data_IF_558076115421
#
_entry.id   IF_558076115421
#
_cell.length_a   1.000
_cell.length_b   1.000
_cell.length_c   1.000
_cell.angle_alpha   90.00
_cell.angle_beta   90.00
_cell.angle_gamma   90.00
#
_symmetry.space_group_name_H-M   'P 1'
#
loop_
_entity.id
_entity.type
_entity.pdbx_description
1 polymer ?
#
# COMPACT_ATOMS: atom_id res chain seq x y z
N UNK A 1 -12.23 -33.49 14.77
CA UNK A 1 -13.66 -32.79 15.60
C UNK A 1 -14.39 -31.95 14.20
N UNK A 2 -15.76 -32.22 14.13
CA UNK A 2 -16.59 -31.59 13.27
C UNK A 2 -16.33 -29.95 13.04
N UNK A 3 -15.93 -29.14 12.33
CA UNK A 3 -15.63 -28.03 11.75
C UNK A 3 -16.95 -27.15 12.50
N UNK A 4 -16.27 -26.01 13.37
CA UNK A 4 -17.41 -25.49 14.33
C UNK A 4 -18.07 -24.83 13.35
N UNK A 5 -19.60 -24.19 13.10
CA UNK A 5 -20.15 -24.14 12.15
C UNK A 5 -20.21 -22.77 12.17
N UNK A 6 -20.13 -21.77 11.76
CA UNK A 6 -19.93 -20.53 11.63
C UNK A 6 -21.20 -19.50 12.43
N UNK A 7 -21.24 -18.80 12.67
CA UNK A 7 -22.24 -18.30 12.88
C UNK A 7 -23.36 -17.52 12.04
N UNK A 8 -24.31 -16.92 11.93
CA UNK A 8 -25.11 -16.22 11.07
C UNK A 8 -23.99 -14.54 10.96
N UNK A 9 -23.74 -14.09 12.51
CA UNK A 9 -22.81 -12.84 12.46
C UNK A 9 -21.64 -13.13 11.04
N UNK A 10 -20.64 -14.45 11.53
CA UNK A 10 -19.51 -14.49 10.86
C UNK A 10 -19.79 -14.29 9.18
N UNK A 11 -20.93 -15.07 8.69
CA UNK A 11 -21.58 -15.24 7.47
C UNK A 11 -21.72 -14.11 6.57
N UNK A 12 -22.36 -13.00 7.70
CA UNK A 12 -22.99 -11.94 6.91
C UNK A 12 -21.68 -10.79 7.08
N UNK A 13 -20.67 -10.82 7.68
CA UNK A 13 -20.17 -10.10 8.16
C UNK A 13 -19.33 -8.93 6.71
N UNK A 14 -18.68 -9.85 5.87
CA UNK A 14 -18.41 -9.29 4.87
C UNK A 14 -19.43 -8.28 4.20
N UNK A 15 -20.74 -8.83 3.67
CA UNK A 15 -21.57 -8.01 3.01
C UNK A 15 -22.27 -7.04 3.99
N UNK A 16 -22.34 -7.06 5.54
CA UNK A 16 -22.26 -5.88 6.27
C UNK A 16 -21.88 -4.73 5.97
N UNK A 17 -20.33 -5.04 6.16
CA UNK A 17 -19.27 -4.41 6.87
C UNK A 17 -19.23 -3.39 5.31
N UNK A 18 -19.06 -4.33 4.04
CA UNK A 18 -18.81 -3.43 2.70
C UNK A 18 -20.20 -2.74 2.45
N UNK A 19 -21.39 -2.69 2.80
CA UNK A 19 -22.45 -2.23 2.58
C UNK A 19 -22.46 -0.86 3.28
N UNK A 20 -21.50 -1.32 4.45
CA UNK A 20 -21.83 -0.04 5.30
C UNK A 20 -21.14 0.97 4.93
N UNK A 21 -19.37 0.50 4.61
CA UNK A 21 -18.77 1.50 4.38
C UNK A 21 -19.00 2.27 2.92
N UNK A 22 -19.57 1.56 1.50
CA UNK A 22 -19.77 2.44 0.44
C UNK A 22 -21.13 3.01 0.77
N UNK A 23 -22.06 2.73 1.40
CA UNK A 23 -22.98 3.88 1.88
C UNK A 23 -22.10 5.18 2.72
N UNK A 24 -21.14 4.73 3.41
CA UNK A 24 -20.56 6.04 4.23
C UNK A 24 -19.94 6.84 2.68
N UNK A 25 -19.37 6.32 1.93
CA UNK A 25 -18.41 6.62 0.43
C UNK A 25 -19.63 7.24 -0.07
N UNK A 26 -20.60 7.07 -0.20
CA UNK A 26 -21.70 7.47 -1.13
C UNK A 26 -22.45 8.84 -0.62
N UNK A 27 -22.28 8.92 0.84
CA UNK A 27 -22.50 10.69 1.19
C UNK A 27 -21.98 11.20 1.59
N UNK A 28 -20.70 10.89 1.82
CA UNK A 28 -19.21 11.90 2.40
C UNK A 28 -19.37 12.69 0.56
N UNK A 29 -19.09 11.53 -0.65
CA UNK A 29 -19.00 11.80 -1.81
C UNK A 29 -19.87 12.93 -2.24
N UNK A 30 -20.88 12.93 -1.91
CA UNK A 30 -22.34 13.34 -2.22
C UNK A 30 -22.35 15.22 -1.08
N UNK A 31 -21.91 14.90 0.06
CA UNK A 31 -21.93 16.30 0.65
C UNK A 31 -20.79 17.03 0.50
N UNK A 32 -19.74 16.32 0.05
CA UNK A 32 -18.09 16.97 -0.02
C UNK A 32 -17.89 17.27 -0.81
N UNK A 33 -17.80 16.23 -2.08
CA UNK A 33 -16.98 16.30 -3.29
C UNK A 33 -18.10 17.29 -4.39
N UNK A 34 -16.92 17.81 -5.01
CA UNK A 34 -17.58 18.70 -6.25
C UNK A 34 -16.67 18.59 -7.67
N UNK A 35 -17.26 18.21 -8.77
CA UNK A 35 -16.46 18.44 -10.30
C UNK A 35 -15.57 19.72 -10.29
N UNK A 36 -14.15 19.83 -11.05
CA UNK A 36 -14.14 20.57 -11.70
C UNK A 36 -14.40 21.58 -11.93
N UNK A 37 -14.50 22.95 -11.90
CA UNK A 37 -15.46 23.91 -12.94
C UNK A 37 -15.38 23.93 -14.26
N UNK A 38 -15.94 23.81 -15.03
CA UNK A 38 -14.90 23.26 -16.41
C UNK A 38 -15.23 24.97 -16.97
N UNK A 39 -14.98 26.07 -16.19
CA UNK A 39 -14.61 27.13 -16.93
C UNK A 39 -13.43 27.62 -15.72
N UNK A 40 -13.43 26.81 -14.95
CA UNK A 40 -12.01 27.75 -14.15
C UNK A 40 -10.55 27.41 -14.88
N UNK A 41 -10.05 27.92 -15.56
CA UNK A 41 -9.00 27.19 -16.61
C UNK A 41 -7.56 27.52 -15.97
N UNK A 42 -7.78 27.85 -14.41
CA UNK A 42 -6.81 27.78 -13.61
C UNK A 42 -6.15 26.43 -12.63
N UNK A 43 -7.35 25.48 -12.99
CA UNK A 43 -7.63 23.93 -12.51
C UNK A 43 -7.51 23.08 -13.56
N UNK A 44 -7.84 23.53 -14.55
CA UNK A 44 -7.70 22.93 -16.11
C UNK A 44 -6.01 22.35 -16.65
N UNK A 45 -4.96 23.15 -15.68
CA UNK A 45 -3.89 22.41 -15.83
C UNK A 45 -3.41 21.11 -15.63
N UNK A 46 -4.06 20.53 -16.60
CA UNK A 46 -4.09 19.01 -16.85
C UNK A 46 -2.96 18.75 -18.06
N UNK A 47 -1.55 18.61 -18.08
CA UNK A 47 -0.69 18.19 -18.82
C UNK A 47 -1.04 16.98 -19.42
N UNK A 48 -1.74 17.39 -21.13
CA UNK A 48 -1.81 15.93 -21.99
C UNK A 48 -1.45 14.57 -21.01
N UNK A 49 -0.36 14.35 -20.53
CA UNK A 49 0.06 13.42 -20.23
C UNK A 49 -0.45 12.99 -19.04
N UNK A 50 -1.40 13.63 -18.18
CA UNK A 50 -1.47 12.78 -16.89
C UNK A 50 -2.72 12.28 -16.47
N UNK A 51 -3.62 11.67 -17.61
CA UNK A 51 -4.58 10.84 -17.97
C UNK A 51 -3.62 9.44 -18.30
N UNK A 52 -2.65 9.47 -18.83
CA UNK A 52 -1.94 8.19 -19.75
C UNK A 52 -1.14 7.91 -18.00
N UNK A 53 -0.40 8.94 -17.66
CA UNK A 53 0.15 8.60 -16.47
C UNK A 53 -0.70 7.70 -15.19
N UNK A 54 -2.17 8.08 -15.16
CA UNK A 54 -2.86 7.94 -14.40
C UNK A 54 -3.58 6.24 -14.97
N UNK A 55 -3.23 5.82 -16.09
CA UNK A 55 -3.97 4.75 -16.34
C UNK A 55 -2.94 3.49 -16.40
N UNK A 56 -1.94 4.11 -16.52
CA UNK A 56 -0.20 3.15 -16.31
C UNK A 56 0.02 2.90 -15.13
N UNK A 57 -0.34 3.48 -13.73
CA UNK A 57 -0.40 3.64 -12.03
C UNK A 57 -1.55 2.95 -11.99
N UNK A 58 -2.56 3.14 -12.58
CA UNK A 58 -4.06 2.39 -12.61
C UNK A 58 -3.96 1.14 -12.87
N UNK A 59 -3.36 0.71 -13.62
CA UNK A 59 -3.06 -0.87 -14.09
C UNK A 59 -2.48 -1.60 -13.57
N UNK A 60 -1.03 -0.64 -13.12
CA UNK A 60 -0.12 -1.55 -11.95
C UNK A 60 -0.69 -1.78 -10.41
N UNK A 61 -1.67 -0.86 -9.91
CA UNK A 61 -2.56 -0.94 -8.78
C UNK A 61 -3.50 -2.83 -9.21
N UNK A 62 -4.18 -2.90 -10.32
CA UNK A 62 -5.42 -3.75 -10.24
C UNK A 62 -4.94 -4.96 -10.89
N UNK A 63 -3.70 -4.85 -12.05
CA UNK A 63 -3.48 -6.21 -12.95
C UNK A 63 -1.62 -6.39 -12.34
N UNK A 64 -0.92 -5.32 -11.88
CA UNK A 64 0.34 -5.38 -11.23
C UNK A 64 0.47 -6.16 -10.49
N UNK A 65 -0.16 -5.51 -9.13
CA UNK A 65 -0.30 -6.22 -7.86
C UNK A 65 -1.04 -7.67 -7.82
N UNK A 66 -2.29 -7.41 -8.70
CA UNK A 66 -3.25 -8.54 -9.04
C UNK A 66 -2.81 -9.75 -9.44
N UNK A 67 -1.95 -9.89 -9.82
CA UNK A 67 -1.46 -10.90 -10.64
C UNK A 67 -0.27 -11.21 -10.09
N UNK A 68 1.00 -10.17 -9.53
CA UNK A 68 2.02 -10.50 -8.56
C UNK A 68 1.61 -11.32 -7.43
N UNK A 69 0.62 -11.30 -6.76
CA UNK A 69 -0.02 -12.22 -5.56
C UNK A 69 -0.08 -13.17 -5.88
N UNK A 70 -0.64 -13.57 -7.38
CA UNK A 70 -1.13 -15.06 -7.53
C UNK A 70 -0.23 -15.97 -8.00
N UNK A 71 1.10 -15.63 -7.58
CA UNK A 71 1.90 -17.11 -7.28
C UNK A 71 1.53 -18.19 -6.36
N UNK A 72 0.96 -18.39 -5.61
CA UNK A 72 0.28 -19.14 -4.58
C UNK A 72 -0.66 -19.71 -5.11
N UNK A 73 0.04 -20.91 -5.58
CA UNK A 73 -0.71 -21.60 -6.59
C UNK A 73 -2.22 -21.99 -6.00
N UNK A 74 -3.15 -22.15 -4.40
CA UNK A 74 -3.36 -22.68 -4.25
C UNK A 74 -4.47 -21.12 -3.98
N UNK A 75 -3.79 -20.22 -3.70
CA UNK A 75 -4.37 -19.03 -3.47
C UNK A 75 -4.62 -17.55 -4.63
N UNK A 76 -4.26 -17.86 -5.78
CA UNK A 76 -4.73 -17.03 -7.14
C UNK A 76 -5.92 -16.56 -7.23
N UNK A 77 -7.00 -17.52 -6.64
CA UNK A 77 -8.40 -16.16 -6.84
C UNK A 77 -8.76 -15.34 -5.97
N UNK A 78 -8.02 -15.76 -5.02
CA UNK A 78 -8.19 -15.08 -3.48
C UNK A 78 -7.36 -13.59 -3.60
N UNK A 79 -5.95 -13.65 -4.23
CA UNK A 79 -5.14 -12.73 -4.30
C UNK A 79 -5.38 -11.81 -5.66
N UNK A 80 -6.60 -12.35 -6.55
CA UNK A 80 -6.95 -11.46 -7.65
C UNK A 80 -7.45 -10.78 -7.22
N UNK A 81 -8.61 -11.23 -6.91
CA UNK A 81 -10.38 -10.42 -5.85
C UNK A 81 -9.94 -9.76 -4.83
N UNK A 82 -9.39 -10.23 -3.82
CA UNK A 82 -9.09 -9.32 -2.54
C UNK A 82 -8.32 -8.02 -3.26
N UNK A 83 -7.66 -8.64 -3.82
CA UNK A 83 -6.67 -7.16 -4.44
C UNK A 83 -7.60 -5.73 -5.10
N UNK A 84 -8.44 -6.83 -6.34
CA UNK A 84 -9.91 -5.97 -6.81
C UNK A 84 -10.64 -5.33 -5.66
N UNK A 85 -11.49 -5.70 -4.64
CA UNK A 85 -11.62 -5.63 -3.68
C UNK A 85 -11.24 -4.12 -2.71
N UNK A 86 -9.63 -4.65 -2.29
CA UNK A 86 -9.33 -3.56 -1.93
C UNK A 86 -9.09 -2.52 -2.91
N UNK A 87 -8.59 -2.64 -3.65
CA UNK A 87 -8.08 -1.23 -4.56
C UNK A 87 -9.35 -0.71 -4.83
N UNK A 88 -11.02 -1.01 -5.18
CA UNK A 88 -11.79 -0.58 -5.10
C UNK A 88 -12.07 0.40 -3.85
N UNK A 89 -12.33 -0.34 -2.57
CA UNK A 89 -12.94 0.59 -1.77
C UNK A 89 -11.23 1.41 -0.94
N UNK A 90 -10.13 1.49 -1.72
CA UNK A 90 -8.76 2.17 -0.88
C UNK A 90 -8.89 3.61 -1.73
N UNK A 91 -9.38 3.70 -3.01
CA UNK A 91 -9.22 4.94 -3.87
C UNK A 91 -10.18 5.30 -3.42
N UNK A 92 -11.63 5.03 -3.22
CA UNK A 92 -12.42 5.64 -2.64
C UNK A 92 -12.09 6.75 -1.32
N UNK A 93 -11.79 5.85 -0.32
CA UNK A 93 -11.75 6.06 0.88
C UNK A 93 -10.55 7.27 0.83
N UNK A 94 -9.31 7.23 -0.35
CA UNK A 94 -7.96 7.91 0.17
C UNK A 94 -8.38 9.22 -0.92
N UNK A 95 -9.39 8.81 -1.73
CA UNK A 95 -9.70 10.53 -2.31
C UNK A 95 -10.74 11.41 -1.08
N UNK A 96 -11.29 10.81 -0.41
CA UNK A 96 -11.78 11.15 0.69
C UNK A 96 -11.47 12.22 1.78
N UNK A 97 -10.17 11.29 2.01
CA UNK A 97 -9.56 11.88 3.29
C UNK A 97 -8.40 12.97 2.64
N UNK A 98 -7.96 12.71 1.30
CA UNK A 98 -7.51 13.82 0.69
C UNK A 98 -7.70 14.81 0.60
N UNK A 99 -9.22 14.61 -0.01
CA UNK A 99 -9.95 15.86 0.12
C UNK A 99 -10.20 16.53 0.99
N UNK A 100 -10.71 16.01 2.73
CA UNK A 100 -10.27 16.59 3.93
C UNK A 100 -9.09 17.69 4.18
N UNK A 101 -8.37 16.55 3.93
CA UNK A 101 -7.50 17.62 4.06
C UNK A 101 -6.55 18.38 3.45
N UNK A 102 -7.22 18.38 2.09
CA UNK A 102 -6.87 19.92 1.34
C UNK A 102 -7.31 21.21 2.14
N UNK A 103 -6.40 22.29 1.31
CA UNK A 103 -6.87 23.30 1.69
C UNK A 103 -8.16 23.80 0.79
N UNK A 104 -8.24 23.82 0.20
CA UNK A 104 -9.82 24.03 -0.45
C UNK A 104 -11.13 23.48 0.57
N UNK A 105 -11.20 22.47 0.94
CA UNK A 105 -11.80 21.69 2.06
C UNK A 105 -11.69 22.82 3.09
N UNK A 106 -10.63 23.30 3.75
CA UNK A 106 -10.77 23.96 5.06
C UNK A 106 -10.82 25.58 4.89
N UNK A 107 -10.86 25.88 3.43
CA UNK A 107 -11.62 27.15 2.60
C UNK A 107 -13.06 27.25 2.47
N UNK A 108 -13.81 26.26 1.81
CA UNK A 108 -14.76 26.34 1.34
C UNK A 108 -15.90 24.90 2.20
N UNK A 109 -15.32 24.46 2.42
CA UNK A 109 -15.99 22.94 3.10
C UNK A 109 -16.15 21.95 2.20
N UNK A 110 -15.70 21.92 1.35
CA UNK A 110 -16.01 21.41 -0.21
C UNK A 110 -14.47 20.71 -0.96
N UNK A 111 -14.48 19.66 -1.58
CA UNK A 111 -12.99 19.47 -2.42
C UNK A 111 -13.56 19.46 -3.85
N UNK A 112 -12.51 19.52 -4.51
CA UNK A 112 -12.66 19.05 -6.06
C UNK A 112 -11.68 17.65 -6.34
N UNK A 113 -12.32 16.85 -7.47
CA UNK A 113 -11.62 15.84 -7.70
C UNK A 113 -11.00 15.92 -9.17
N UNK A 114 -9.71 15.69 -9.25
CA UNK A 114 -9.46 15.70 -10.90
C UNK A 114 -8.54 14.11 -10.89
N UNK A 115 -7.80 14.28 -12.04
CA UNK A 115 -6.65 13.24 -12.37
C UNK A 115 -5.77 13.42 -11.23
N UNK A 116 -5.05 14.13 -11.24
CA UNK A 116 -3.92 14.26 -10.24
C UNK A 116 -3.91 13.50 -8.67
N UNK A 117 -5.58 13.87 -8.09
CA UNK A 117 -6.02 13.64 -6.85
C UNK A 117 -6.66 12.04 -6.80
N UNK A 118 -6.99 11.21 -8.10
CA UNK A 118 -7.04 9.62 -8.55
C UNK A 118 -5.80 9.50 -8.30
N UNK A 119 -4.61 9.60 -8.99
CA UNK A 119 -3.26 9.01 -9.04
C UNK A 119 -2.91 8.81 -7.53
N UNK A 120 -2.50 10.52 -7.25
CA UNK A 120 -2.55 10.00 -5.15
C UNK A 120 -3.13 8.93 -4.62
N UNK A 121 -4.27 8.88 -5.09
CA UNK A 121 -4.96 7.71 -4.38
C UNK A 121 -5.10 6.50 -4.85
N UNK A 122 -4.42 6.45 -5.87
CA UNK A 122 -3.86 5.16 -6.16
C UNK A 122 -2.77 4.65 -5.59
N UNK A 123 -2.05 5.54 -5.67
CA UNK A 123 -0.67 5.84 -4.83
C UNK A 123 -1.10 5.49 -3.53
N UNK A 124 -1.66 5.78 -2.92
CA UNK A 124 -2.20 5.19 -1.65
C UNK A 124 -3.01 3.72 -1.19
N UNK A 125 -3.47 3.30 -2.31
CA UNK A 125 -4.01 1.76 -3.21
C UNK A 125 -2.41 1.26 -2.78
N UNK A 126 -1.61 1.72 -3.39
CA UNK A 126 -0.41 0.57 -3.12
C UNK A 126 -0.08 0.22 -1.73
N UNK A 127 0.13 1.12 -1.21
CA UNK A 127 0.65 1.09 0.96
C UNK A 127 -0.51 -0.06 1.08
N UNK A 128 -1.63 -0.41 0.78
CA UNK A 128 -2.34 -1.55 1.30
C UNK A 128 -2.20 -2.71 0.96
N UNK A 129 -1.84 -2.60 -0.95
CA UNK A 129 -1.00 -3.86 -1.55
C UNK A 129 -0.06 -4.23 -0.64
N UNK A 130 0.55 -3.56 -0.93
CA UNK A 130 1.99 -4.23 -0.56
C UNK A 130 2.12 -4.59 1.39
N UNK A 131 1.12 -3.96 2.35
CA UNK A 131 0.80 -4.88 3.51
C UNK A 131 -0.05 -5.92 3.36
N UNK A 132 -0.66 -6.34 2.15
CA UNK A 132 -1.91 -7.16 1.87
C UNK A 132 -0.53 -8.56 1.26
N UNK A 133 0.27 -8.30 0.68
CA UNK A 133 1.77 -8.96 -0.35
C UNK A 133 2.15 -9.65 1.19
N UNK A 134 2.11 -8.76 2.36
CA UNK A 134 2.97 -9.20 3.61
C UNK A 134 2.13 -10.22 4.48
N UNK A 135 0.58 -10.06 4.44
CA UNK A 135 -0.43 -10.65 4.87
C UNK A 135 -1.07 -11.53 4.31
N UNK A 136 -0.52 -11.89 3.21
CA UNK A 136 -1.09 -12.79 1.97
C UNK A 136 -1.63 -14.29 2.26
N UNK A 137 -2.87 -14.56 2.31
CA UNK A 137 -3.58 -15.72 2.43
C UNK A 137 -3.68 -16.11 4.23
N UNK A 138 -3.48 -15.09 4.80
CA UNK A 138 -3.48 -15.13 6.55
C UNK A 138 -4.87 -14.26 7.29
N UNK A 139 -5.52 -13.75 6.21
CA UNK A 139 -6.47 -12.64 6.69
C UNK A 139 -7.70 -12.71 5.65
N UNK A 140 -9.20 -12.57 5.80
CA UNK A 140 -10.16 -12.93 5.85
C UNK A 140 -10.34 -11.44 4.96
N UNK A 141 -11.32 -11.90 3.81
CA UNK A 141 -11.71 -10.37 3.12
C UNK A 141 -12.10 -9.31 3.69
N UNK A 142 -12.89 -9.16 5.41
CA UNK A 142 -13.35 -8.49 6.42
C UNK A 142 -12.12 -8.01 6.87
N UNK A 143 -11.14 -8.61 7.12
CA UNK A 143 -9.86 -8.27 7.96
C UNK A 143 -9.21 -7.00 7.52
N UNK A 144 -8.87 -7.92 5.92
CA UNK A 144 -8.30 -7.05 4.84
C UNK A 144 -9.41 -5.74 4.51
N UNK A 145 -10.54 -5.70 4.54
CA UNK A 145 -11.80 -4.01 4.39
C UNK A 145 -10.91 -3.18 5.99
N UNK A 146 -11.16 -3.87 7.02
CA UNK A 146 -10.53 -3.05 8.56
C UNK A 146 -9.67 -2.86 8.30
N UNK A 147 -8.42 -3.74 7.90
CA UNK A 147 -6.94 -3.13 7.32
C UNK A 147 -6.90 -2.05 6.50
N UNK A 148 -7.18 -2.28 5.31
CA UNK A 148 -7.86 -1.03 4.46
C UNK A 148 -7.33 0.22 4.84
N UNK A 149 -9.30 0.52 6.15
CA UNK A 149 -9.38 1.43 6.67
C UNK A 149 -8.09 1.98 7.82
N UNK A 150 -8.14 1.54 8.28
CA UNK A 150 -7.04 2.08 9.29
C UNK A 150 -5.86 2.51 8.18
N UNK A 151 -5.30 1.80 7.70
CA UNK A 151 -3.90 1.46 7.06
C UNK A 151 -4.60 2.76 5.77
N UNK A 152 -5.40 3.29 5.46
CA UNK A 152 -4.83 4.79 4.43
C UNK A 152 -5.54 5.79 5.27
N UNK A 153 -5.96 5.41 6.14
CA UNK A 153 -6.33 6.92 7.66
C UNK A 153 -4.91 7.15 8.11
N UNK A 154 -4.21 6.31 8.66
CA UNK A 154 -2.31 6.52 8.66
C UNK A 154 -1.81 6.97 7.78
N UNK A 155 -2.02 6.14 6.44
CA UNK A 155 -0.83 6.45 5.53
C UNK A 155 -1.32 7.64 4.79
N UNK A 156 -2.34 8.13 4.74
CA UNK A 156 -2.61 9.82 3.99
C UNK A 156 -2.64 10.82 5.15
N UNK A 157 -2.58 10.66 6.41
CA UNK A 157 -2.03 11.44 7.32
C UNK A 157 -0.38 11.41 7.32
N UNK A 158 0.75 10.24 7.34
CA UNK A 158 1.74 10.27 7.56
C UNK A 158 2.07 11.50 6.04
N UNK A 159 1.54 10.92 4.91
CA UNK A 159 1.75 11.41 3.81
C UNK A 159 1.70 12.98 3.82
N UNK A 160 0.36 13.34 4.53
CA UNK A 160 0.26 15.14 4.28
C UNK A 160 1.16 15.84 5.65
N UNK A 161 1.28 14.75 6.45
CA UNK A 161 3.12 15.40 7.54
C UNK A 161 4.03 15.27 6.48
N UNK A 162 4.36 14.32 6.27
CA UNK A 162 5.79 14.15 5.58
C UNK A 162 5.46 15.54 4.44
N UNK A 163 4.89 15.27 3.75
CA UNK A 163 5.14 15.78 2.33
C UNK A 163 4.72 17.17 2.57
N UNK A 164 3.18 17.77 2.56
CA UNK A 164 2.71 18.96 3.29
C UNK A 164 3.01 19.83 4.41
N UNK A 165 3.68 19.13 5.57
CA UNK A 165 4.00 19.85 6.81
C UNK A 165 5.22 19.97 7.08
N UNK A 166 6.15 18.80 6.54
CA UNK A 166 7.52 18.70 6.84
C UNK A 166 8.56 18.81 5.70
N UNK A 167 7.48 19.06 4.12
CA UNK A 167 8.41 19.45 3.11
C UNK A 167 9.49 18.71 2.71
N UNK A 168 9.60 17.11 2.98
CA UNK A 168 10.75 16.17 2.46
C UNK A 168 9.72 15.79 1.06
N UNK A 169 11.04 15.74 0.42
CA UNK A 169 10.78 15.44 -0.67
C UNK A 169 10.93 13.49 -1.10
N UNK A 170 10.12 13.49 -1.08
CA UNK A 170 9.64 12.06 -1.59
C UNK A 170 8.84 11.95 -2.96
N UNK A 171 9.48 12.51 -4.00
CA UNK A 171 8.66 12.34 -5.36
C UNK A 171 8.67 10.80 -5.75
N UNK A 172 9.24 9.77 -5.54
CA UNK A 172 9.32 8.67 -5.58
C UNK A 172 8.27 7.56 -4.92
N UNK A 173 7.68 8.42 -3.93
CA UNK A 173 6.95 7.66 -2.58
C UNK A 173 7.61 6.59 -2.28
N UNK A 174 9.28 6.68 -2.13
CA UNK A 174 9.69 5.52 -1.64
C UNK A 174 9.83 5.39 0.19
N UNK A 175 9.52 6.37 0.76
CA UNK A 175 8.92 6.52 2.23
C UNK A 175 7.65 5.97 2.14
N UNK A 176 6.71 7.37 1.91
CA UNK A 176 5.35 7.33 1.94
C UNK A 176 4.44 6.52 1.66
N UNK A 177 4.86 5.48 0.51
CA UNK A 177 4.24 4.18 0.03
C UNK A 177 5.18 3.21 0.46
N UNK A 178 5.91 2.93 -0.27
CA UNK A 178 7.18 1.54 0.30
C UNK A 178 7.41 1.28 1.07
N UNK A 179 8.05 2.02 2.14
CA UNK A 179 8.75 1.81 3.34
C UNK A 179 7.49 1.86 4.53
N UNK A 180 6.55 2.81 4.27
CA UNK A 180 5.42 2.97 5.31
C UNK A 180 4.41 1.63 4.93
N UNK A 181 4.14 1.35 3.70
CA UNK A 181 3.13 -0.02 3.77
C UNK A 181 3.65 -1.53 4.33
N UNK A 182 5.34 -1.15 3.79
CA UNK A 182 5.83 -2.62 4.06
C UNK A 182 6.06 -2.45 5.64
N UNK A 183 6.70 -1.66 6.35
CA UNK A 183 6.56 -1.82 7.80
C UNK A 183 5.52 -2.00 8.75
N UNK A 184 4.28 -1.36 8.25
CA UNK A 184 2.99 -1.51 8.87
C UNK A 184 2.40 -2.62 8.79
N UNK A 185 2.47 -3.19 7.49
CA UNK A 185 2.76 -4.71 6.96
C UNK A 185 2.78 -6.24 8.43
N UNK A 186 4.10 -5.47 8.59
CA UNK A 186 5.09 -6.29 9.32
C UNK A 186 4.42 -6.28 10.82
N UNK A 187 4.21 -4.82 11.13
CA UNK A 187 3.85 -4.66 12.67
C UNK A 187 2.60 -5.37 12.76
N UNK A 188 1.88 -5.59 11.57
CA UNK A 188 0.23 -6.00 11.93
C UNK A 188 0.15 -7.48 11.83
N UNK A 189 1.54 -7.94 10.82
CA UNK A 189 1.53 -9.21 10.99
C UNK A 189 2.13 -9.85 12.39
N UNK A 190 2.31 -8.77 13.30
CA UNK A 190 2.92 -9.23 14.51
C UNK A 190 4.47 -9.98 14.70
N UNK A 191 5.40 -9.93 13.66
CA UNK A 191 6.01 -10.68 13.65
C UNK A 191 7.23 -9.86 13.93
N UNK A 192 8.19 -10.92 14.85
CA UNK A 192 8.81 -9.79 15.93
C UNK A 192 9.89 -8.72 15.14
N UNK A 193 9.63 -7.73 16.47
CA UNK A 193 10.14 -6.49 15.71
C UNK A 193 11.57 -6.52 15.79
N UNK A 194 12.52 -7.18 15.85
CA UNK A 194 13.65 -7.06 16.05
C UNK A 194 14.61 -8.08 14.79
N UNK A 195 13.49 -9.02 14.12
CA UNK A 195 14.37 -9.43 12.94
C UNK A 195 14.11 -8.97 11.35
N UNK A 196 13.36 -7.82 11.82
CA UNK A 196 12.29 -6.80 11.18
C UNK A 196 13.56 -5.77 11.19
N UNK A 197 13.72 -5.41 11.87
CA UNK A 197 14.97 -3.97 11.95
C UNK A 197 16.20 -4.34 10.98
N UNK A 198 16.84 -5.53 11.20
CA UNK A 198 17.65 -6.29 10.67
C UNK A 198 17.68 -6.47 8.81
N UNK A 199 16.76 -7.21 8.22
CA UNK A 199 16.79 -7.76 6.96
C UNK A 199 15.87 -6.32 5.68
N UNK A 200 14.90 -5.37 6.79
CA UNK A 200 14.26 -4.44 5.76
C UNK A 200 14.97 -3.42 4.99
N UNK A 201 15.88 -3.40 5.01
CA UNK A 201 16.78 -2.70 3.81
C UNK A 201 16.93 -3.03 2.88
N UNK A 202 16.97 -4.41 2.50
CA UNK A 202 16.97 -5.21 1.17
C UNK A 202 15.27 -5.28 0.77
N UNK A 203 14.57 -5.49 1.65
CA UNK A 203 12.73 -5.50 1.31
C UNK A 203 12.29 -4.21 0.44
N UNK A 204 12.95 -2.61 0.83
CA UNK A 204 12.40 -1.48 0.58
C UNK A 204 13.65 -1.40 -1.00
N UNK A 205 14.85 -1.92 -1.26
CA UNK A 205 15.43 -1.92 -2.33
C UNK A 205 14.64 -3.05 -3.19
N UNK A 206 14.35 -4.03 -3.14
CA UNK A 206 13.73 -4.77 -4.12
C UNK A 206 12.37 -3.94 -5.10
N UNK A 207 11.94 -3.31 -3.93
CA UNK A 207 10.32 -2.71 -4.20
C UNK A 207 10.23 -1.33 -5.14
N UNK A 208 11.52 -0.41 -4.25
CA UNK A 208 11.57 1.15 -5.04
C UNK A 208 12.23 0.95 -6.10
N UNK A 209 11.36 1.15 -6.86
CA UNK A 209 12.02 2.55 -8.16
C UNK A 209 12.31 3.64 -7.48
N UNK A 210 13.65 4.17 -8.06
CA UNK A 210 14.87 4.83 -7.54
C UNK A 210 14.10 5.80 -7.47
N UNK A 211 13.00 6.47 -7.19
CA UNK A 211 12.06 7.60 -7.43
C UNK A 211 12.35 8.84 -7.03
N UNK A 212 12.58 8.31 -5.22
CA UNK A 212 13.09 9.94 -4.63
C UNK A 212 14.18 9.92 -4.76
N UNK A 213 15.57 9.44 -5.51
CA UNK A 213 16.19 10.14 -5.81
C UNK A 213 16.76 10.01 -7.67
N UNK A 214 15.49 10.16 -7.91
CA UNK A 214 14.92 10.02 -9.49
C UNK A 214 15.07 11.44 -9.92
N UNK A 215 14.52 12.23 -9.08
CA UNK A 215 14.60 13.79 -9.02
C UNK A 215 15.56 14.31 -9.19
N UNK A 216 16.66 13.80 -8.56
CA UNK A 216 18.23 14.23 -8.40
C UNK A 216 18.84 13.97 -9.97
N UNK A 217 18.54 14.66 -11.28
CA UNK A 217 19.28 14.32 -12.49
C UNK A 217 20.51 13.08 -12.34
N UNK A 218 20.31 12.21 -12.64
CA UNK A 218 20.69 11.03 -13.11
C UNK A 218 20.61 10.39 -14.01
N UNK A 219 21.57 10.64 -15.14
CA UNK A 219 21.66 9.91 -16.39
C UNK A 219 20.76 8.49 -16.29
N UNK A 220 19.97 7.95 -17.25
CA UNK A 220 19.37 6.65 -17.40
C UNK A 220 20.21 5.49 -17.39
N UNK A 221 21.90 5.97 -17.24
CA UNK A 221 22.78 4.56 -16.71
C UNK A 221 22.69 4.81 -15.36
N UNK A 222 22.85 5.66 -14.73
CA UNK A 222 22.60 6.22 -13.58
C UNK A 222 21.53 5.56 -12.54
N UNK A 223 20.19 5.35 -13.01
CA UNK A 223 18.91 5.01 -12.62
C UNK A 223 19.05 3.34 -12.76
N UNK A 224 19.30 2.95 -13.73
CA UNK A 224 19.71 1.49 -14.33
C UNK A 224 21.15 0.80 -13.54
N UNK A 225 21.92 1.67 -13.09
CA UNK A 225 22.94 1.19 -12.03
C UNK A 225 22.60 1.29 -10.66
N UNK A 226 21.77 2.17 -10.19
CA UNK A 226 20.90 2.00 -8.94
C UNK A 226 19.89 0.80 -9.03
N UNK A 227 19.56 0.49 -10.02
CA UNK A 227 17.97 -0.26 -9.88
C UNK A 227 19.26 -1.68 -10.13
N UNK A 228 20.12 -1.54 -10.53
CA UNK A 228 20.80 -3.16 -10.97
C UNK A 228 21.85 -3.09 -9.17
N UNK A 229 22.11 -2.25 -8.60
CA UNK A 229 22.39 -1.97 -7.38
C UNK A 229 21.70 -2.66 -5.92
N UNK A 230 20.59 -1.93 -6.43
CA UNK A 230 19.07 -2.54 -5.59
C UNK A 230 18.66 -4.22 -5.73
N UNK A 231 18.84 -4.48 -7.25
CA UNK A 231 18.03 -5.72 -7.42
C UNK A 231 19.62 -6.93 -6.93
N UNK A 232 20.95 -6.27 -6.79
CA UNK A 232 22.08 -7.04 -6.05
C UNK A 232 21.70 -7.04 -4.65
N UNK A 233 21.74 -6.00 -3.85
CA UNK A 233 21.24 -5.59 -3.09
C UNK A 233 19.85 -6.55 -2.45
N UNK A 234 19.05 -6.58 -2.96
CA UNK A 234 17.47 -7.39 -2.63
C UNK A 234 18.18 -8.69 -2.74
N UNK A 235 19.22 -9.45 -3.94
CA UNK A 235 19.56 -10.97 -3.62
C UNK A 235 20.62 -11.14 -2.69
N UNK A 236 21.55 -10.51 -2.30
CA UNK A 236 22.36 -10.39 -1.29
C UNK A 236 21.55 -9.91 0.52
N UNK A 237 21.32 -9.05 0.56
CA UNK A 237 20.42 -8.88 1.39
C UNK A 237 21.23 -8.25 2.60
N UNK A 238 21.62 -6.75 2.44
CA UNK A 238 21.95 -5.84 3.23
C UNK A 238 21.71 -4.42 2.82
N UNK A 239 21.36 -4.00 4.13
CA UNK A 239 21.45 -2.71 4.94
C UNK A 239 21.92 -1.37 4.45
N UNK A 240 22.18 -0.72 2.80
CA UNK A 240 22.85 0.05 2.72
C UNK A 240 22.36 1.71 1.68
N UNK A 241 21.58 1.23 1.14
CA UNK A 241 21.23 1.81 0.48
C UNK A 241 20.98 3.62 0.56
N UNK A 242 20.32 3.73 1.49
CA UNK A 242 20.00 4.68 1.98
C UNK A 242 21.20 5.34 2.53
N UNK A 243 21.99 4.74 3.44
CA UNK A 243 23.74 5.61 3.20
C UNK A 243 24.02 6.02 1.98
N UNK A 244 24.33 5.03 0.90
CA UNK A 244 24.67 5.16 -0.57
C UNK A 244 24.27 6.40 -0.58
N UNK A 245 22.78 6.98 -0.72
CA UNK A 245 22.38 8.03 -1.17
C UNK A 245 23.01 9.49 -0.65
N UNK A 246 23.09 8.83 0.85
CA UNK A 246 24.30 10.17 1.50
C UNK A 246 25.13 10.63 0.58
N UNK A 247 26.16 9.18 0.60
CA UNK A 247 27.78 9.26 0.00
C UNK A 247 27.43 9.51 -0.97
N UNK A 248 26.34 9.55 -1.71
CA UNK A 248 26.29 10.08 -3.56
C UNK A 248 26.09 11.61 -3.37
N UNK A 249 25.27 11.78 -2.44
CA UNK A 249 24.72 13.61 -2.35
C UNK A 249 26.39 14.41 -1.77
N UNK A 250 27.07 13.35 -1.12
CA UNK A 250 28.04 13.47 -0.31
C UNK A 250 29.43 13.82 -1.26
N UNK A 251 29.33 13.18 -2.20
CA UNK A 251 30.55 12.58 -3.41
C UNK A 251 30.28 13.59 -4.52
N UNK A 252 28.85 13.62 -5.15
CA UNK A 252 28.38 14.90 -5.92
C UNK A 252 28.82 16.21 -5.78
N UNK A 253 29.69 17.13 -7.00
CA UNK A 253 29.92 18.50 -6.73
C UNK A 253 28.37 19.42 -6.93
N UNK A 254 28.38 20.40 -6.48
CA UNK A 254 27.57 21.74 -6.30
C UNK A 254 27.40 22.28 -7.41
N UNK A 255 28.09 22.15 -8.55
CA UNK A 255 27.73 22.71 -9.87
C UNK A 255 27.08 21.69 -11.21
N UNK A 256 27.11 20.64 -10.63
CA UNK A 256 26.05 19.47 -11.24
C UNK A 256 24.85 19.32 -10.60
N UNK A 257 24.45 20.04 -9.66
CA UNK A 257 23.45 20.14 -9.17
C UNK A 257 22.45 21.73 -10.02
N UNK A 258 22.89 22.59 -10.56
CA UNK A 258 22.96 23.54 -10.61
C UNK A 258 21.59 23.91 -11.15
N UNK A 259 21.06 23.36 -12.07
CA UNK A 259 19.51 23.71 -12.90
C UNK A 259 18.60 22.84 -12.06
N UNK A 260 18.52 22.13 -11.06
CA UNK A 260 17.15 21.20 -11.01
C UNK A 260 17.25 21.23 -9.22
N UNK A 261 18.39 21.62 -8.33
CA UNK A 261 18.57 21.38 -7.07
C UNK A 261 17.20 22.23 -6.50
N UNK A 262 16.86 23.67 -7.10
CA UNK A 262 15.78 24.40 -6.27
C UNK A 262 14.16 23.92 -6.81
N UNK A 263 14.02 22.57 -8.23
CA UNK A 263 13.41 22.25 -8.19
C UNK A 263 13.22 20.95 -7.40
N UNK A 264 13.86 20.38 -6.77
CA UNK A 264 13.95 19.10 -6.41
C UNK A 264 13.20 19.20 -4.49
N UNK A 265 14.12 20.40 -4.16
CA UNK A 265 14.04 21.13 -2.95
C UNK A 265 14.03 23.04 -2.71
N UNK A 266 12.39 22.83 -3.22
CA UNK A 266 11.99 24.34 -3.51
C UNK A 266 12.10 25.24 -2.26
N UNK A 267 12.02 24.73 -1.24
CA UNK A 267 12.29 25.24 0.33
C UNK A 267 14.10 25.86 0.50
N UNK A 268 14.57 25.74 -0.20
CA UNK A 268 15.82 26.21 -0.02
C UNK A 268 16.63 27.53 0.44
N UNK A 269 17.03 28.31 1.10
CA UNK A 269 17.70 29.72 1.01
C UNK A 269 17.99 30.18 -0.58
N UNK A 270 16.80 30.37 -1.55
CA UNK A 270 17.35 31.13 -2.46
C UNK A 270 16.05 30.77 -3.48
N UNK A 271 15.60 29.44 -2.71
CA UNK A 271 14.60 28.91 -4.09
C UNK A 271 13.55 28.97 -4.65
N UNK A 272 12.60 28.65 -5.31
CA UNK A 272 10.97 29.12 -5.54
C UNK A 272 9.97 29.26 -4.29
N UNK A 273 10.01 28.72 -3.99
CA UNK A 273 9.19 28.77 -2.63
C UNK A 273 9.91 29.63 -1.06
N UNK A 274 10.89 30.52 -1.72
CA UNK A 274 11.22 31.40 -0.53
C UNK A 274 11.59 30.91 0.91
N UNK A 275 12.02 29.65 1.02
CA UNK A 275 12.50 29.31 2.23
C UNK A 275 13.54 29.02 2.81
N UNK A 276 13.33 28.88 4.36
CA UNK A 276 14.97 29.31 4.97
C UNK A 276 15.50 28.08 5.15
N UNK A 277 15.75 27.19 4.06
CA UNK A 277 16.61 25.77 4.45
C UNK A 277 17.89 25.70 3.68
N UNK A 278 19.27 25.53 4.64
CA UNK A 278 20.42 25.22 3.76
C UNK A 278 20.66 23.62 3.66
N UNK A 279 21.06 23.19 3.53
CA UNK A 279 21.48 21.51 3.19
C UNK A 279 21.54 20.98 4.15
N UNK A 280 22.04 20.67 5.42
CA UNK A 280 22.10 20.30 6.67
C UNK A 280 20.91 20.31 7.04
N UNK A 281 19.83 21.47 7.35
CA UNK A 281 18.88 21.49 7.71
C UNK A 281 17.72 20.42 6.72
N UNK A 282 18.05 20.49 5.64
CA UNK A 282 16.67 19.66 4.87
C UNK A 282 17.14 17.86 5.20
N UNK A 283 18.76 17.92 5.12
CA UNK A 283 18.79 16.60 5.54
C UNK A 283 18.16 15.91 6.81
N UNK A 284 18.29 17.30 8.07
CA UNK A 284 17.21 16.72 8.97
C UNK A 284 16.18 16.66 8.98
N UNK A 285 15.33 17.48 8.01
CA UNK A 285 13.85 17.05 7.66
C UNK A 285 14.10 15.98 7.26
N UNK A 286 14.66 15.26 6.01
CA UNK A 286 14.52 14.44 5.50
C UNK A 286 14.11 13.10 6.29
N UNK A 287 15.54 13.16 7.19
CA UNK A 287 15.50 11.95 8.52
C UNK A 287 13.99 12.26 9.65
N UNK A 288 13.79 13.36 10.02
CA UNK A 288 12.49 13.49 10.78
C UNK A 288 10.92 12.81 9.53
N UNK A 289 11.29 12.84 8.84
CA UNK A 289 10.33 12.79 8.20
C UNK A 289 10.16 10.75 7.69
N UNK A 290 11.55 10.33 7.62
CA UNK A 290 11.85 9.21 7.69
C UNK A 290 11.30 8.44 9.09
N UNK A 291 11.87 8.98 10.35
CA UNK A 291 11.26 8.47 12.08
C UNK A 291 9.97 8.68 11.96
N UNK A 292 9.48 9.95 11.00
CA UNK A 292 7.72 9.98 11.61
C UNK A 292 6.68 9.01 10.72
N UNK A 293 7.41 8.66 9.45
CA UNK A 293 6.68 7.49 8.31
C UNK A 293 6.80 6.26 8.97
N UNK A 294 8.46 5.74 9.75
CA UNK A 294 8.18 4.57 10.32
C UNK A 294 7.84 4.29 11.90
N UNK A 295 7.83 5.11 12.62
CA UNK A 295 7.12 5.17 13.91
C UNK A 295 5.66 4.99 13.73
N UNK A 296 4.99 6.01 12.59
CA UNK A 296 3.53 5.43 12.45
C UNK A 296 3.42 4.38 11.67
N UNK A 297 4.09 4.02 11.10
CA UNK A 297 4.27 2.65 10.58
C UNK A 297 3.88 1.63 11.70
N UNK A 298 4.94 1.33 12.01
CA UNK A 298 5.28 0.37 13.09
C UNK A 298 4.10 0.78 14.61
N UNK A 299 3.94 1.71 14.87
CA UNK A 299 2.41 1.62 15.99
C UNK A 299 1.43 1.36 15.43
N UNK A 300 1.17 1.91 14.25
CA UNK A 300 -0.42 1.85 13.42
C UNK A 300 -0.46 0.20 13.17
N UNK A 301 0.19 -0.08 12.64
CA UNK A 301 0.39 -1.54 12.52
C UNK A 301 -0.19 -2.46 13.44
N UNK A 302 1.09 -2.17 14.69
CA UNK A 302 0.52 -3.27 15.60
C UNK A 302 -0.87 -3.25 16.29
N UNK A 303 -1.39 -1.60 16.11
CA UNK A 303 -2.69 -1.26 16.58
C UNK A 303 -3.16 -1.77 15.93
N UNK A 304 -3.37 -1.80 14.44
CA UNK A 304 -4.31 -2.40 13.66
C UNK A 304 -4.28 -4.10 13.45
N UNK A 305 -3.28 -4.32 13.79
CA UNK A 305 -3.21 -6.08 13.75
C UNK A 305 -3.77 -6.38 15.29
N UNK A 306 -3.95 -6.04 16.35
CA UNK A 306 -4.25 -6.35 17.37
C UNK A 306 -5.93 -6.25 17.35
N UNK A 307 -6.45 -4.80 16.71
CA UNK A 307 -7.64 -4.96 16.54
C UNK A 307 -7.81 -6.35 15.15
N UNK A 308 -7.28 -6.73 14.33
CA UNK A 308 -7.78 -7.50 13.42
C UNK A 308 -7.88 -9.24 13.90
N UNK A 309 -7.21 -9.39 15.50
CA UNK A 309 -7.34 -10.52 16.13
C UNK A 309 -8.61 -10.78 16.96
N UNK A 310 -9.11 -9.56 17.11
CA UNK A 310 -10.81 -9.54 18.04
C UNK A 310 -11.53 -10.65 17.49
N UNK A 311 -11.78 -11.90 18.67
CA UNK A 311 -12.57 -13.04 18.63
C UNK A 311 -14.01 -12.59 17.57
N UNK A 312 -14.71 -11.32 17.89
CA UNK A 312 -15.73 -11.23 17.25
C UNK A 312 -15.62 -11.10 15.28
N UNK A 313 -14.51 -10.76 15.11
CA UNK A 313 -14.44 -10.90 13.59
C UNK A 313 -13.89 -12.31 13.13
N UNK A 314 -14.62 -12.29 11.68
CA UNK A 314 -14.02 -13.83 10.83
C UNK A 314 -12.91 -13.73 10.91
N UNK A 315 -12.29 -15.12 11.13
CA UNK A 315 -11.07 -16.00 11.52
C UNK A 315 -10.95 -16.49 10.51
N UNK A 316 -9.21 -17.02 10.07
CA UNK A 316 -9.14 -18.00 9.26
C UNK A 316 -9.33 -19.01 10.16
N UNK A 317 -10.05 -20.30 10.43
CA UNK A 317 -10.49 -21.01 11.34
C UNK A 317 -9.22 -22.40 11.55
N UNK A 318 -8.76 -22.57 10.35
CA UNK A 318 -7.57 -23.41 9.82
C UNK A 318 -5.98 -23.14 9.65
N UNK A 319 -4.87 -22.73 10.10
CA UNK A 319 -3.74 -22.86 9.95
C UNK A 319 -3.36 -23.11 8.76
N UNK A 320 -3.86 -24.61 8.77
CA UNK A 320 -2.90 -25.74 7.88
C UNK A 320 -3.63 -25.06 6.28
N UNK A 321 -4.81 -24.35 6.54
CA UNK A 321 -5.41 -23.72 4.85
C UNK A 321 -5.44 -22.33 4.76
N UNK A 322 -4.57 -21.82 5.46
CA UNK A 322 -4.58 -20.30 5.27
C UNK A 322 -4.54 -19.77 3.69
N UNK A 323 -3.57 -20.47 3.23
CA UNK A 323 -3.30 -20.54 1.62
C UNK A 323 -4.38 -20.97 0.57
N UNK A 324 -5.38 -21.37 1.21
CA UNK A 324 -6.02 -22.27 -0.04
C UNK A 324 -7.35 -21.10 -0.28
N UNK A 325 -7.77 -21.09 -1.44
CA UNK A 325 -9.08 -20.05 -2.14
C UNK A 325 -10.74 -20.68 -1.91
N UNK A 326 -10.64 -22.12 -0.96
CA UNK A 326 -12.26 -22.86 -0.35
C UNK A 326 -12.47 -22.11 0.95
N UNK A 327 -11.39 -21.42 1.32
CA UNK A 327 -12.27 -20.32 2.44
C UNK A 327 -13.01 -19.73 2.34
N UNK A 328 -12.96 -18.55 0.98
CA UNK A 328 -14.08 -17.59 0.28
C UNK A 328 -14.05 -17.71 -0.49
N UNK A 329 -14.43 -18.71 -1.57
CA UNK A 329 -14.69 -19.30 -2.92
C UNK A 329 -15.65 -20.20 -2.70
N UNK A 330 -17.13 -19.93 -3.69
CA UNK A 330 -17.87 -20.98 -3.44
C UNK A 330 -16.67 -22.50 -4.47
N UNK A 331 -16.62 -23.70 -3.71
CA UNK A 331 -16.22 -24.75 -4.72
C UNK A 331 -16.29 -24.95 -6.29
N UNK A 332 -15.43 -24.69 -6.54
CA UNK A 332 -16.38 -24.89 -8.53
C UNK A 332 -15.94 -26.42 -8.52
N UNK A 333 -17.45 -26.88 -9.77
CA UNK A 333 -17.31 -28.16 -10.28
C UNK A 333 -16.16 -27.99 -11.24
N UNK A 334 -15.63 -27.12 -11.59
CA UNK A 334 -14.27 -26.85 -12.71
C UNK A 334 -12.90 -26.50 -12.27
N UNK A 335 -12.61 -26.63 -10.70
CA UNK A 335 -11.60 -26.57 -10.31
C UNK A 335 -10.91 -28.27 -10.18
N UNK A 336 -9.20 -28.42 -11.21
CA UNK A 336 -9.50 -29.51 -11.00
C UNK A 336 -8.71 -30.27 -9.37
N UNK A 337 -8.41 -28.76 -8.67
CA UNK A 337 -7.81 -29.40 -7.07
C UNK A 337 -8.96 -29.46 -6.09
N UNK A 338 -10.12 -29.29 -6.42
CA UNK A 338 -11.51 -29.46 -5.44
C UNK A 338 -12.04 -30.72 -6.19
N UNK A 339 -12.21 -31.43 -7.29
CA UNK A 339 -12.80 -32.32 -7.58
C UNK A 339 -10.95 -33.50 -6.79
N UNK A 340 -10.03 -33.22 -7.26
CA UNK A 340 -9.16 -34.35 -6.16
C UNK A 340 -9.15 -34.37 -4.95
N UNK A 341 -9.23 -33.13 -4.27
CA UNK A 341 -9.40 -32.95 -2.91
C UNK A 341 -11.10 -33.44 -2.76
N UNK A 342 -11.87 -33.41 -2.85
CA UNK A 342 -13.35 -34.47 -2.89
C UNK A 342 -12.90 -35.85 -3.52
N UNK A 343 -12.54 -36.12 -4.47
CA UNK A 343 -12.47 -37.65 -4.91
C UNK A 343 -11.70 -38.18 -3.35
N UNK A 344 -10.04 -37.69 -2.68
CA UNK A 344 -9.39 -37.77 -1.71
C UNK A 344 -9.93 -38.37 -0.27
N UNK A 345 -11.25 -37.24 -0.53
CA UNK A 345 -12.21 -37.15 0.61
C UNK A 345 -12.69 -38.44 0.80
N UNK A 346 -13.80 -38.95 -0.24
CA UNK A 346 -14.40 -39.89 -0.36
C UNK A 346 -13.53 -41.09 -0.18
N UNK A 347 -12.25 -40.97 -0.61
CA UNK A 347 -11.89 -42.74 -0.84
C UNK A 347 -11.02 -42.70 0.59
N UNK A 348 -10.72 -41.69 1.40
CA UNK A 348 -10.60 -41.74 2.85
C UNK A 348 -11.79 -41.92 4.10
N UNK A 349 -12.96 -41.70 3.36
CA UNK A 349 -14.35 -42.16 4.25
C UNK A 349 -14.47 -43.56 3.79
N UNK A 350 -14.47 -44.08 2.60
CA UNK A 350 -14.47 -45.30 2.33
C UNK A 350 -13.61 -46.52 2.76
N UNK A 351 -12.53 -45.88 3.11
CA UNK A 351 -11.67 -46.30 3.71
C UNK A 351 -12.06 -46.64 5.32
N UNK A 352 -12.22 -45.64 6.10
CA UNK A 352 -12.48 -45.72 7.31
C UNK A 352 -13.80 -46.57 7.59
N UNK A 353 -15.18 -46.70 6.33
CA UNK A 353 -16.02 -47.46 6.89
C UNK A 353 -15.51 -48.66 6.70
N UNK A 354 -14.69 -49.08 5.30
CA UNK A 354 -14.14 -50.44 5.35
C UNK A 354 -13.46 -51.05 6.53
N UNK A 355 -12.65 -50.21 7.41
CA UNK A 355 -12.51 -50.75 8.45
C UNK A 355 -13.23 -50.70 10.09
N UNK A 356 -14.24 -50.03 9.94
CA UNK A 356 -16.09 -50.25 10.95
C UNK A 356 -16.26 -51.91 10.53
N UNK A 357 -16.10 -52.14 9.07
CA UNK A 357 -16.94 -53.36 8.28
C UNK A 357 -16.46 -54.74 8.63
N UNK A 358 -14.83 -54.38 8.85
CA UNK A 358 -13.81 -55.53 9.38
C UNK A 358 -13.03 -55.16 10.22
#
# INVERSE_FOLDING_TARGET
MPAATQTVWQRRQFSLFALFFQMVFLVLFSLFCRYIDPLDDSKRIYSGTDYPLFQDVHLMIFVGFGFLMAFLKRYGFSAVSVNLLLSAFVIQWAMLLRGFLSKQFHDTGTFTLGVPEMMCADASCAVVLITMGVLLGRMTPVQFLLLAFFETSISVLVDHIVVNILHVNDGGRSLVVHAFGAYFGLAAALVGTLLLWVFFPSFNAAVQEPGSAANAVLYPSHAVAVGICASFVSVIGHAWLSVFSIIFALGYEPESYGKTLYHIYPYFEGGPMEGDRNRETQALYQLAGMGTTLAMAVFGGLITGLILQVRILNQIDDPDGAHHDINYYAQSEFNFLSKYQRAREQEMLERERLHEIY
#
